data_IF_348798199233
#
_entry.id   IF_348798199233
#
_cell.length_a   1.000
_cell.length_b   1.000
_cell.length_c   1.000
_cell.angle_alpha   90.00
_cell.angle_beta   90.00
_cell.angle_gamma   90.00
#
_symmetry.space_group_name_H-M   'P 1'
#
loop_
_entity.id
_entity.type
_entity.pdbx_description
1 polymer ?
#
# COMPACT_ATOMS: atom_id res chain seq x y z
N UNK A 1 1.68 10.96 -21.33
CA UNK A 1 0.37 10.93 -21.22
C UNK A 1 0.16 11.85 -20.60
N UNK A 2 -1.60 12.29 -21.17
CA UNK A 2 -2.40 13.24 -20.46
C UNK A 2 -2.36 12.80 -19.18
N UNK A 3 -2.45 13.59 -18.07
CA UNK A 3 -3.02 13.41 -16.91
C UNK A 3 -4.00 14.58 -16.16
N UNK A 4 -4.75 14.95 -15.06
CA UNK A 4 -4.72 15.49 -14.29
C UNK A 4 -5.48 16.68 -15.15
N UNK A 5 -4.43 18.32 -15.39
CA UNK A 5 -5.62 19.07 -16.00
C UNK A 5 -6.02 18.39 -17.37
N UNK A 6 -5.05 17.72 -18.28
CA UNK A 6 -5.75 17.54 -19.63
C UNK A 6 -7.23 16.81 -19.32
N UNK A 7 -7.12 15.80 -18.59
CA UNK A 7 -8.70 15.12 -18.17
C UNK A 7 -9.53 16.63 -17.84
N UNK A 8 -9.21 17.03 -16.92
CA UNK A 8 -10.13 18.30 -16.08
C UNK A 8 -10.70 19.03 -17.40
N UNK A 9 -9.72 19.39 -18.05
CA UNK A 9 -9.57 20.34 -19.66
C UNK A 9 -11.00 19.75 -20.73
N UNK A 10 -10.76 18.26 -20.42
CA UNK A 10 -11.44 17.56 -21.35
C UNK A 10 -12.74 17.08 -20.70
N UNK A 11 -12.84 17.23 -19.46
CA UNK A 11 -14.27 16.89 -18.72
C UNK A 11 -15.45 18.24 -18.90
N UNK A 12 -14.43 19.60 -18.91
CA UNK A 12 -14.96 20.33 -18.41
C UNK A 12 -15.66 21.48 -19.59
N UNK A 13 -14.44 21.44 -20.51
CA UNK A 13 -14.90 22.36 -21.75
C UNK A 13 -14.46 21.45 -22.86
N UNK A 14 -13.89 20.47 -22.75
CA UNK A 14 -14.47 19.22 -24.46
C UNK A 14 -13.05 19.46 -25.18
N UNK A 15 -11.77 20.25 -24.45
CA UNK A 15 -10.32 20.33 -24.89
C UNK A 15 -9.60 19.12 -25.02
N UNK A 16 -8.97 18.75 -25.89
CA UNK A 16 -8.09 17.63 -26.12
C UNK A 16 -6.84 18.08 -26.34
N UNK A 17 -5.83 17.28 -25.76
CA UNK A 17 -4.81 18.14 -25.74
C UNK A 17 -3.87 18.15 -27.68
N UNK A 18 -3.19 18.84 -27.69
CA UNK A 18 -2.45 18.80 -29.14
C UNK A 18 -1.74 17.79 -29.48
N UNK A 19 -1.15 17.89 -29.12
CA UNK A 19 0.28 16.88 -29.23
C UNK A 19 0.19 15.30 -29.00
N UNK A 20 -1.01 15.23 -29.40
CA UNK A 20 -1.60 13.40 -29.88
C UNK A 20 -1.73 13.10 -31.18
N UNK A 21 -0.84 11.76 -31.52
CA UNK A 21 -1.19 11.08 -32.36
C UNK A 21 -2.88 10.67 -32.50
N UNK A 22 -2.96 10.32 -33.93
CA UNK A 22 -4.22 9.70 -33.67
C UNK A 22 -4.64 8.76 -32.82
N UNK A 23 -4.04 7.38 -32.86
CA UNK A 23 -4.27 6.47 -31.67
C UNK A 23 -3.51 6.75 -30.54
N UNK A 24 -3.24 7.86 -29.88
CA UNK A 24 -3.26 8.46 -28.70
C UNK A 24 -4.63 9.04 -28.16
N UNK A 25 -5.09 9.90 -29.11
CA UNK A 25 -6.18 10.69 -29.02
C UNK A 25 -7.64 9.39 -28.94
N UNK A 26 -7.31 8.51 -29.85
CA UNK A 26 -8.44 7.57 -29.68
C UNK A 26 -8.14 6.56 -28.40
N UNK A 27 -7.12 6.47 -27.69
CA UNK A 27 -6.94 5.51 -26.32
C UNK A 27 -7.66 7.43 -24.87
N UNK A 28 -7.04 8.29 -25.14
CA UNK A 28 -7.32 9.41 -24.38
C UNK A 28 -9.00 9.34 -24.34
N UNK A 29 -9.90 9.65 -25.80
CA UNK A 29 -11.23 9.04 -25.31
C UNK A 29 -11.71 8.16 -24.75
N UNK A 30 -11.48 7.04 -25.40
CA UNK A 30 -11.73 5.67 -24.53
C UNK A 30 -11.61 5.78 -22.65
N UNK A 31 -10.52 6.15 -22.36
CA UNK A 31 -9.53 6.32 -21.13
C UNK A 31 -10.50 7.16 -20.39
N UNK A 32 -11.03 8.12 -20.62
CA UNK A 32 -11.30 9.34 -20.16
C UNK A 32 -12.80 8.45 -19.77
N UNK A 33 -13.44 8.36 -20.13
CA UNK A 33 -14.72 7.79 -19.68
C UNK A 33 -15.20 7.12 -18.63
N UNK A 34 -13.79 6.69 -18.43
CA UNK A 34 -13.61 6.04 -16.59
C UNK A 34 -13.61 7.27 -15.58
N UNK A 35 -13.25 8.90 -15.91
CA UNK A 35 -13.44 9.16 -14.96
C UNK A 35 -14.63 10.50 -14.79
N UNK A 36 -14.68 10.87 -13.87
CA UNK A 36 -15.52 11.90 -13.26
C UNK A 36 -15.27 13.40 -12.56
N UNK A 37 -15.58 14.31 -13.28
CA UNK A 37 -15.35 15.70 -12.38
C UNK A 37 -16.14 15.65 -11.45
N UNK A 38 -16.18 16.38 -10.04
CA UNK A 38 -16.91 16.68 -9.56
C UNK A 38 -16.13 17.77 -8.56
N UNK A 39 -15.89 19.17 -8.96
CA UNK A 39 -15.29 19.87 -8.87
C UNK A 39 -14.78 19.92 -7.26
N UNK A 40 -13.72 20.40 -6.35
CA UNK A 40 -12.79 20.30 -7.57
C UNK A 40 -11.28 19.47 -7.34
N UNK A 41 -12.52 18.01 -7.77
CA UNK A 41 -11.96 16.75 -7.52
C UNK A 41 -12.00 16.25 -8.92
N UNK A 42 -10.83 15.34 -9.40
CA UNK A 42 -11.16 14.17 -10.01
C UNK A 42 -11.44 12.93 -9.90
N UNK A 43 -12.28 12.19 -9.77
CA UNK A 43 -12.74 10.91 -9.67
C UNK A 43 -12.26 10.13 -11.06
N UNK A 44 -12.08 8.61 -10.18
CA UNK A 44 -11.75 7.67 -11.53
C UNK A 44 -12.76 6.10 -10.71
N UNK A 45 -13.22 5.76 -11.69
CA UNK A 45 -13.66 4.34 -11.81
C UNK A 45 -12.58 3.26 -11.58
N UNK A 46 -12.15 2.92 -10.75
CA UNK A 46 -10.88 1.75 -10.95
C UNK A 46 -11.61 0.21 -10.92
N UNK A 47 -10.93 -1.29 -11.63
CA UNK A 47 -11.42 -1.59 -11.85
C UNK A 47 -12.30 -3.06 -10.50
N UNK A 48 -11.83 -2.43 -9.30
CA UNK A 48 -12.70 -3.06 -8.05
C UNK A 48 -13.81 -2.25 -8.17
N UNK A 49 -14.39 -1.57 -9.23
CA UNK A 49 -15.66 -0.79 -9.22
C UNK A 49 -15.57 0.22 -7.54
N UNK A 50 -14.30 0.54 -7.37
CA UNK A 50 -14.19 1.18 -6.20
C UNK A 50 -13.96 2.74 -6.79
N UNK A 51 -14.78 4.30 -6.81
CA UNK A 51 -14.07 5.24 -6.99
C UNK A 51 -13.33 5.37 -6.29
N UNK A 52 -12.44 6.18 -6.76
CA UNK A 52 -10.58 6.90 -5.89
C UNK A 52 -10.40 8.19 -6.74
N UNK A 53 -9.95 9.03 -5.71
CA UNK A 53 -9.65 10.62 -5.87
C UNK A 53 -8.08 10.76 -6.42
N UNK A 54 -8.30 11.12 -8.09
CA UNK A 54 -7.27 11.26 -8.82
C UNK A 54 -6.34 12.16 -7.90
N UNK A 55 -5.36 12.17 -7.91
CA UNK A 55 -4.09 12.86 -7.63
C UNK A 55 -3.55 13.93 -8.79
N UNK A 56 -3.28 15.28 -8.51
CA UNK A 56 -2.29 16.08 -9.63
C UNK A 56 -0.95 15.89 -8.79
N UNK A 57 0.08 15.83 -9.94
CA UNK A 57 1.49 15.91 -9.68
C UNK A 57 2.09 16.43 -9.09
N UNK A 58 1.37 17.63 -8.36
CA UNK A 58 2.07 18.28 -7.36
C UNK A 58 1.88 17.55 -6.28
N UNK A 59 1.01 16.44 -6.01
CA UNK A 59 0.50 16.24 -4.45
C UNK A 59 1.11 14.93 -4.11
N UNK A 60 1.79 14.47 -5.46
CA UNK A 60 2.08 12.71 -5.89
C UNK A 60 3.05 12.41 -5.10
N UNK A 61 4.22 12.99 -4.54
CA UNK A 61 5.43 13.13 -3.68
C UNK A 61 4.88 13.20 -2.64
N UNK A 62 4.42 14.02 -2.23
CA UNK A 62 4.02 14.10 -0.76
C UNK A 62 3.63 13.15 -0.52
N UNK A 63 2.22 12.49 -1.00
CA UNK A 63 1.33 11.35 -0.59
C UNK A 63 2.13 9.76 -0.81
N UNK A 64 3.16 9.96 -1.43
CA UNK A 64 4.01 9.09 -1.45
C UNK A 64 5.17 9.08 -0.10
N UNK A 65 5.35 10.20 0.07
CA UNK A 65 6.69 10.35 1.54
C UNK A 65 5.87 9.80 2.61
N UNK A 66 4.47 10.44 2.83
CA UNK A 66 3.43 10.48 3.76
C UNK A 66 3.07 8.63 3.85
N UNK A 67 3.15 8.13 2.52
CA UNK A 67 2.79 6.97 3.07
C UNK A 67 3.81 5.54 3.08
N UNK A 68 4.65 6.21 3.24
CA UNK A 68 6.24 5.32 3.14
C UNK A 68 6.05 5.15 4.37
N UNK A 69 6.41 3.37 4.01
CA UNK A 69 6.50 2.22 4.83
C UNK A 69 7.58 2.27 6.10
N UNK A 70 7.18 2.03 7.19
CA UNK A 70 7.95 1.75 8.66
C UNK A 70 9.45 1.23 8.46
N UNK A 71 10.09 1.62 9.26
CA UNK A 71 11.74 1.03 9.39
C UNK A 71 12.22 -0.08 9.08
N UNK A 72 10.75 -1.50 8.87
CA UNK A 72 10.95 -2.46 8.53
C UNK A 72 11.47 -3.05 7.04
N UNK A 73 12.85 -2.84 6.46
CA UNK A 73 13.22 -3.42 5.07
C UNK A 73 12.67 -4.43 4.56
N UNK A 74 11.43 -4.02 4.32
CA UNK A 74 11.04 -5.85 3.45
C UNK A 74 11.02 -5.59 1.79
N UNK A 75 10.81 -6.63 1.31
CA UNK A 75 10.83 -6.59 -0.66
C UNK A 75 9.69 -5.97 -1.10
N UNK A 76 8.83 -5.67 -0.06
CA UNK A 76 7.32 -5.68 -0.74
C UNK A 76 6.92 -4.45 -1.00
N UNK A 77 7.91 -3.15 -0.06
CA UNK A 77 7.87 -1.92 0.36
C UNK A 77 7.63 -1.23 -0.60
N UNK A 78 7.46 -1.24 -2.06
CA UNK A 78 6.81 -0.79 -3.22
C UNK A 78 5.17 -1.02 -3.04
N UNK A 79 4.88 -2.30 -3.59
CA UNK A 79 3.70 -2.87 -3.39
C UNK A 79 3.13 -2.38 -1.88
N UNK A 80 3.43 -2.47 -1.01
CA UNK A 80 2.75 -1.37 0.52
C UNK A 80 2.22 -0.40 0.47
N UNK A 81 3.07 0.55 0.01
CA UNK A 81 2.76 1.98 -0.12
C UNK A 81 2.03 1.96 -1.43
N UNK A 82 1.76 1.38 -2.06
CA UNK A 82 0.69 1.66 -3.57
C UNK A 82 -0.64 0.84 -2.92
N UNK A 83 -0.51 -0.02 -2.27
CA UNK A 83 -2.32 -1.02 -1.78
C UNK A 83 -2.08 0.06 -0.63
N UNK A 84 -1.78 0.86 0.24
CA UNK A 84 -1.67 1.86 1.02
C UNK A 84 -2.65 3.06 0.57
N UNK A 85 -2.09 3.62 -0.29
CA UNK A 85 -2.12 4.96 -1.33
C UNK A 85 -3.83 4.49 -1.93
N UNK A 86 -3.87 3.40 -2.80
CA UNK A 86 -5.28 2.72 -3.23
C UNK A 86 -6.23 2.41 -2.16
N UNK A 87 -6.16 1.71 -1.17
CA UNK A 87 -7.23 1.86 0.29
C UNK A 87 -7.31 3.20 0.65
N UNK A 88 -6.66 4.27 0.74
CA UNK A 88 -6.54 5.82 1.16
C UNK A 88 -7.54 6.45 0.40
N UNK A 89 -7.64 5.82 -0.48
CA UNK A 89 -9.18 6.86 -1.87
C UNK A 89 -7.97 7.56 -2.51
N UNK A 90 -6.91 6.71 -3.10
CA UNK A 90 -5.93 7.77 -4.15
C UNK A 90 -5.54 7.34 -5.21
N UNK A 91 -5.63 7.65 -6.60
CA UNK A 91 -5.09 7.27 -7.29
C UNK A 91 -4.21 7.90 -8.74
N UNK A 92 -3.18 7.24 -9.15
CA UNK A 92 -2.60 8.17 -10.76
C UNK A 92 -2.19 7.02 -11.04
N UNK A 93 -1.93 6.91 -12.20
CA UNK A 93 -1.56 5.92 -13.62
C UNK A 93 -0.66 5.06 -13.14
N UNK A 94 0.63 5.76 -12.93
CA UNK A 94 2.00 5.68 -12.58
C UNK A 94 2.37 4.98 -10.77
N UNK A 95 1.27 4.99 -10.13
CA UNK A 95 1.22 4.81 -8.64
C UNK A 95 2.19 3.39 -8.62
N UNK A 96 2.09 2.37 -8.80
CA UNK A 96 2.86 1.48 -8.64
C UNK A 96 4.21 1.54 -8.68
N UNK A 97 4.75 2.24 -9.99
CA UNK A 97 6.02 2.13 -10.52
C UNK A 97 6.59 3.57 -9.74
N UNK A 98 5.97 4.75 -9.25
CA UNK A 98 6.14 5.87 -8.58
C UNK A 98 6.43 5.78 -6.86
N UNK A 99 5.88 4.45 -6.42
CA UNK A 99 6.05 4.01 -5.64
C UNK A 99 7.42 3.03 -4.84
N UNK A 100 7.81 1.97 -6.08
CA UNK A 100 9.07 1.22 -6.25
C UNK A 100 9.88 2.32 -6.66
N UNK A 101 9.86 3.51 -7.04
CA UNK A 101 11.25 4.29 -7.48
C UNK A 101 11.47 4.92 -6.14
N UNK A 102 10.35 5.27 -4.86
CA UNK A 102 10.54 6.33 -3.87
C UNK A 102 11.39 5.67 -2.98
N UNK A 103 11.23 4.39 -3.18
CA UNK A 103 11.72 3.53 -2.09
C UNK A 103 13.13 3.14 -1.68
N UNK A 104 13.90 3.01 -3.22
CA UNK A 104 14.79 2.53 -3.65
C UNK A 104 16.35 3.54 -3.33
N UNK A 105 16.01 5.06 -3.04
CA UNK A 105 17.49 5.62 -2.79
C UNK A 105 17.78 6.46 -1.66
N UNK A 106 17.18 5.66 -0.52
CA UNK A 106 17.55 5.98 0.98
C UNK A 106 17.38 5.61 2.18
N UNK A 107 17.23 3.89 1.69
CA UNK A 107 16.38 3.47 3.43
C UNK A 107 16.79 2.11 3.08
N UNK A 108 17.59 1.26 2.21
CA UNK A 108 18.60 0.03 1.93
C UNK A 108 19.27 -0.17 3.57
N UNK A 109 18.36 -1.08 4.80
CA UNK A 109 18.97 -1.53 5.72
C UNK A 109 19.66 -2.95 5.09
N UNK A 110 21.00 -3.28 5.29
CA UNK A 110 21.64 -4.33 5.78
C UNK A 110 20.36 -5.36 5.76
N UNK A 111 20.10 -6.44 5.22
CA UNK A 111 19.75 -7.76 5.41
C UNK A 111 20.48 -8.18 6.45
N UNK A 112 19.76 -7.95 7.53
CA UNK A 112 19.68 -9.10 9.20
C UNK A 112 18.17 -10.27 8.89
N UNK A 113 18.69 -10.85 8.53
CA UNK A 113 17.26 -12.35 8.86
C UNK A 113 16.90 -12.14 10.17
N UNK A 114 15.61 -10.98 10.01
CA UNK A 114 14.57 -11.38 10.92
C UNK A 114 14.19 -12.24 11.14
N UNK A 115 14.36 -13.67 12.38
CA UNK A 115 13.23 -14.91 12.89
C UNK A 115 11.80 -14.10 12.99
N UNK A 116 11.00 -14.97 12.19
CA UNK A 116 9.76 -14.40 12.80
C UNK A 116 9.63 -15.38 13.82
N UNK A 117 9.40 -14.86 14.94
CA UNK A 117 8.93 -16.26 15.76
C UNK A 117 7.24 -15.84 16.44
N UNK A 118 6.52 -16.67 15.88
CA UNK A 118 5.51 -16.44 16.03
C UNK A 118 4.50 -16.85 17.20
N UNK A 119 3.59 -16.89 17.95
CA UNK A 119 2.95 -16.60 19.09
C UNK A 119 2.95 -18.15 20.07
N UNK A 120 3.57 -19.05 19.27
CA UNK A 120 3.74 -20.45 20.33
C UNK A 120 5.39 -21.36 20.02
N UNK A 121 6.63 -20.23 19.10
CA UNK A 121 7.98 -20.93 19.08
C UNK A 121 8.71 -20.83 19.63
N UNK A 122 8.54 -20.36 21.51
CA UNK A 122 9.22 -20.82 22.33
C UNK A 122 8.41 -21.00 23.27
N UNK A 123 8.02 -21.95 24.11
CA UNK A 123 7.45 -22.17 25.26
C UNK A 123 8.86 -22.98 25.86
N UNK A 124 9.22 -21.59 27.27
CA UNK A 124 9.62 -22.72 28.31
C UNK A 124 8.92 -23.78 29.02
N UNK A 125 9.27 -25.16 29.27
CA UNK A 125 8.56 -26.03 30.53
C UNK A 125 10.07 -25.64 31.68
N UNK A 126 9.01 -24.92 32.53
CA UNK A 126 10.06 -25.17 33.84
C UNK A 126 9.45 -25.68 34.78
N UNK A 127 10.26 -26.99 35.48
CA UNK A 127 9.67 -28.01 36.46
C UNK A 127 9.92 -27.49 37.78
N UNK A 128 8.75 -27.24 38.48
CA UNK A 128 9.09 -26.86 39.58
C UNK A 128 9.00 -27.96 40.80
N UNK A 129 10.11 -27.85 41.42
CA UNK A 129 10.35 -29.28 42.46
C UNK A 129 10.82 -28.64 43.84
N UNK A 130 10.18 -29.78 45.12
CA UNK A 130 9.19 -30.19 45.15
C UNK A 130 8.00 -30.17 45.98
N UNK A 131 6.73 -30.45 45.38
CA UNK A 131 5.89 -30.45 45.82
C UNK A 131 5.45 -31.02 47.30
N UNK A 132 5.06 -30.43 48.85
CA UNK A 132 4.72 -31.41 49.35
C UNK A 132 3.70 -32.62 49.43
N UNK A 133 3.97 -33.96 49.41
CA UNK A 133 2.83 -34.45 49.55
C UNK A 133 1.61 -34.48 50.45
N UNK A 134 0.79 -34.43 50.15
CA UNK A 134 -0.60 -34.20 50.88
C UNK A 134 -1.46 -35.05 50.03
N UNK A 135 -1.64 -36.25 51.12
CA UNK A 135 -2.12 -37.62 51.12
C UNK A 135 -1.18 -38.88 50.63
N UNK A 136 -1.14 -39.52 51.65
CA UNK A 136 -0.47 -40.89 51.43
C UNK A 136 0.10 -41.02 53.27
N UNK A 137 -0.48 -41.07 54.01
CA UNK A 137 -0.27 -41.74 55.49
C UNK A 137 -1.14 -43.14 55.14
N UNK A 138 -0.44 -44.28 54.87
CA UNK A 138 -0.65 -45.09 55.79
C UNK A 138 0.83 -46.31 55.75
N UNK A 139 1.47 -45.71 57.23
CA UNK A 139 1.64 -47.32 58.30
C UNK A 139 3.44 -48.14 57.74
N UNK A 140 4.15 -47.76 58.51
CA UNK A 140 5.52 -48.70 58.06
C UNK A 140 5.36 -49.47 59.39
N UNK A 141 5.37 -51.07 58.48
CA UNK A 141 5.90 -52.20 59.56
C UNK A 141 5.34 -53.35 60.20
N UNK A 142 5.00 -54.26 59.80
CA UNK A 142 5.51 -55.67 60.52
C UNK A 142 5.96 -56.47 59.70
#
# INVERSE_FOLDING_TARGET
MPWFADIVNYLTCGIIPFDLSAQQKKRFLYDTRKYFWDEPFLFRQCLDNILRRCMPEVEMNDILEQCHASPYGSHFQGDRTAAKILQAGFYWPNLVKDAHRNISRRHEMPLNTILEVELFDVWGVDFIRPFIPYFGKDKAMA
#
